data_IF_054693441077
#
_entry.id   IF_054693441077
#
_cell.length_a   1.000
_cell.length_b   1.000
_cell.length_c   1.000
_cell.angle_alpha   90.00
_cell.angle_beta   90.00
_cell.angle_gamma   90.00
#
_symmetry.space_group_name_H-M   'P 1'
#
loop_
_entity.id
_entity.type
_entity.pdbx_description
1 polymer ?
#
# COMPACT_ATOMS: atom_id res chain seq x y z
N UNK A 1 3.33 -54.51 7.45
CA UNK A 1 3.75 -54.38 9.48
C UNK A 1 3.76 -53.18 9.58
N UNK A 2 2.84 -52.49 10.04
CA UNK A 2 2.53 -51.00 10.67
C UNK A 2 3.40 -50.03 10.99
N UNK A 3 3.21 -49.05 10.80
CA UNK A 3 3.78 -47.88 10.87
C UNK A 3 3.55 -46.49 10.61
N UNK A 4 2.61 -45.63 11.79
CA UNK A 4 2.19 -44.44 11.64
C UNK A 4 2.78 -43.45 12.29
N UNK A 5 2.75 -42.21 12.18
CA UNK A 5 3.03 -41.21 13.06
C UNK A 5 4.03 -39.97 12.14
N UNK A 6 3.98 -38.74 11.46
CA UNK A 6 3.37 -37.57 12.07
C UNK A 6 4.08 -36.54 11.90
N UNK A 7 3.15 -35.74 11.45
CA UNK A 7 3.87 -34.44 11.73
C UNK A 7 4.35 -33.13 10.07
N UNK A 8 3.07 -32.36 10.08
CA UNK A 8 3.12 -30.77 10.19
C UNK A 8 4.66 -30.52 9.17
N UNK A 9 3.78 -29.95 7.78
CA UNK A 9 4.02 -28.77 6.97
C UNK A 9 3.04 -28.48 5.73
N UNK A 10 2.61 -27.51 6.44
CA UNK A 10 1.75 -26.76 5.60
C UNK A 10 2.66 -25.47 4.71
N UNK A 11 3.19 -26.14 3.51
CA UNK A 11 4.26 -25.53 2.63
C UNK A 11 3.24 -24.59 1.89
N UNK A 12 3.03 -23.50 2.29
CA UNK A 12 1.92 -22.50 1.69
C UNK A 12 3.01 -21.88 0.07
N UNK A 13 3.22 -22.70 -0.69
CA UNK A 13 3.62 -22.46 -1.81
C UNK A 13 2.66 -21.32 -2.72
N UNK A 14 3.62 -19.85 -2.35
CA UNK A 14 3.68 -18.27 -2.93
C UNK A 14 4.38 -18.50 -3.67
N UNK A 15 4.45 -18.41 -5.14
CA UNK A 15 5.84 -17.94 -5.74
C UNK A 15 5.52 -16.68 -6.05
N UNK A 16 7.06 -15.94 -5.38
CA UNK A 16 7.50 -14.77 -5.68
C UNK A 16 8.77 -15.00 -6.43
N UNK A 17 8.68 -14.80 -7.91
CA UNK A 17 9.87 -15.17 -8.74
C UNK A 17 10.40 -13.20 -8.45
N UNK A 18 12.06 -13.67 -8.03
CA UNK A 18 12.66 -12.27 -7.09
C UNK A 18 13.51 -11.98 -9.40
N UNK A 19 12.91 -11.10 -9.60
CA UNK A 19 13.56 -10.17 -10.24
C UNK A 19 14.50 -9.34 -10.38
N UNK A 20 15.78 -9.98 -9.68
CA UNK A 20 17.14 -9.01 -9.71
C UNK A 20 17.23 -8.12 -10.25
N UNK A 21 17.20 -6.89 -10.34
CA UNK A 21 17.55 -5.69 -10.95
C UNK A 21 18.59 -4.56 -10.50
N UNK A 22 19.78 -3.92 -10.88
CA UNK A 22 20.80 -2.95 -10.48
C UNK A 22 20.06 -1.70 -10.53
N UNK A 23 20.02 -1.02 -8.97
CA UNK A 23 19.64 0.40 -9.17
C UNK A 23 20.46 1.43 -9.55
N UNK A 24 20.38 1.81 -10.37
CA UNK A 24 21.48 3.22 -11.15
C UNK A 24 20.59 4.35 -10.46
N UNK A 25 21.41 5.27 -9.26
CA UNK A 25 20.88 6.35 -8.11
C UNK A 25 20.35 7.44 -9.35
N UNK A 26 19.49 7.75 -9.48
CA UNK A 26 18.74 8.81 -10.30
C UNK A 26 17.09 8.79 -10.86
N UNK A 27 16.80 7.63 -11.46
CA UNK A 27 15.57 7.59 -12.42
C UNK A 27 14.70 7.01 -11.57
N UNK A 28 13.70 7.61 -11.85
CA UNK A 28 12.41 7.24 -10.95
C UNK A 28 11.32 6.48 -11.80
N UNK A 29 11.99 5.69 -12.62
CA UNK A 29 11.52 5.01 -13.45
C UNK A 29 10.48 3.44 -12.73
N UNK A 30 9.32 3.79 -11.88
CA UNK A 30 8.78 2.60 -11.14
C UNK A 30 8.63 1.79 -11.51
N UNK A 31 9.23 0.52 -12.05
CA UNK A 31 9.06 -0.65 -12.33
C UNK A 31 7.27 -1.04 -12.44
N UNK A 32 6.96 -1.59 -13.31
CA UNK A 32 5.64 -2.16 -14.06
C UNK A 32 4.68 -2.55 -12.58
N UNK A 33 4.76 -2.14 -11.41
CA UNK A 33 3.73 -3.38 -10.38
C UNK A 33 3.12 -1.85 -10.00
N UNK A 34 2.12 -2.15 -10.34
CA UNK A 34 0.92 -0.88 -10.16
C UNK A 34 1.10 0.40 -8.95
N UNK A 35 1.36 1.59 -8.85
CA UNK A 35 1.56 2.75 -8.43
C UNK A 35 0.40 2.74 -7.55
N UNK A 36 0.75 2.88 -5.86
CA UNK A 36 -0.88 2.80 -5.19
C UNK A 36 -0.75 3.90 -4.69
N UNK A 37 -2.20 4.02 -4.81
CA UNK A 37 -3.00 5.71 -4.83
C UNK A 37 -3.91 5.72 -3.79
N UNK A 38 -4.12 6.61 -2.83
CA UNK A 38 -5.04 7.02 -2.03
C UNK A 38 -5.48 8.04 -2.31
N UNK A 39 -6.44 8.19 -1.38
CA UNK A 39 -7.49 9.41 -1.86
C UNK A 39 -8.95 9.21 -1.13
N UNK A 40 -9.53 10.47 -1.44
CA UNK A 40 -11.06 10.11 -2.09
C UNK A 40 -11.69 9.53 -2.64
N UNK A 41 -12.34 8.70 -2.29
CA UNK A 41 -13.29 7.61 -3.19
C UNK A 41 -14.05 8.38 -4.69
N UNK A 42 -14.14 10.13 -4.33
CA UNK A 42 -14.52 10.75 -5.89
C UNK A 42 -13.08 10.90 -6.78
N UNK A 43 -12.12 10.79 -6.24
CA UNK A 43 -10.82 10.92 -6.84
C UNK A 43 -10.15 10.01 -7.57
N UNK A 44 -10.51 8.82 -6.42
CA UNK A 44 -9.80 7.24 -6.69
C UNK A 44 -10.92 6.99 -7.90
N UNK A 45 -12.09 7.92 -8.95
CA UNK A 45 -12.34 7.13 -9.90
C UNK A 45 -11.78 6.92 -11.26
N UNK A 46 -10.83 8.02 -11.37
CA UNK A 46 -9.73 8.08 -12.58
C UNK A 46 -8.13 7.89 -12.24
N UNK A 47 -8.14 6.28 -11.69
CA UNK A 47 -6.44 6.06 -11.87
C UNK A 47 -6.25 6.12 -13.60
N UNK A 48 -5.23 6.38 -13.40
CA UNK A 48 -4.06 6.56 -14.65
C UNK A 48 -3.82 4.75 -14.52
N UNK A 49 -3.19 4.53 -16.09
CA UNK A 49 -3.14 3.02 -16.50
C UNK A 49 -1.69 2.74 -15.43
N UNK A 50 -1.91 1.16 -15.00
CA UNK A 50 -1.39 0.82 -13.90
C UNK A 50 -0.88 1.81 -12.39
N UNK A 51 -1.69 2.36 -12.37
CA UNK A 51 -2.65 2.74 -10.79
C UNK A 51 -3.28 1.66 -10.13
N UNK A 52 -3.07 1.66 -8.74
CA UNK A 52 -4.55 0.84 -8.15
C UNK A 52 -4.54 1.48 -6.69
N UNK A 53 -5.94 1.63 -6.77
CA UNK A 53 -6.20 1.77 -5.28
C UNK A 53 -6.40 0.87 -4.26
N UNK A 54 -6.92 1.43 -2.86
CA UNK A 54 -7.23 0.41 -2.00
C UNK A 54 -8.33 -0.37 -1.94
N UNK A 55 -8.80 0.71 -3.08
CA UNK A 55 -11.21 0.71 -2.25
C UNK A 55 -11.29 -1.04 -2.80
N UNK A 56 -10.98 -1.35 -3.66
CA UNK A 56 -11.66 -3.14 -4.20
C UNK A 56 -11.41 -4.32 -3.01
N UNK A 57 -10.54 -3.86 -1.65
CA UNK A 57 -9.61 -4.15 -0.66
C UNK A 57 -10.14 -3.72 0.71
N UNK A 58 -11.63 -3.12 0.53
CA UNK A 58 -11.99 -2.53 1.76
C UNK A 58 -13.31 -2.47 1.99
N UNK A 59 -14.01 -3.63 1.70
CA UNK A 59 -15.66 -3.86 1.94
C UNK A 59 -15.58 -2.89 3.50
N UNK A 60 -17.44 -2.36 3.66
CA UNK A 60 -17.72 -1.48 4.74
C UNK A 60 -17.91 -3.22 5.90
N UNK A 61 -17.06 -2.90 6.80
CA UNK A 61 -17.62 -3.62 8.07
C UNK A 61 -18.07 -3.58 8.87
N UNK A 62 -19.13 -2.45 8.89
CA UNK A 62 -20.30 -2.10 9.83
C UNK A 62 -19.87 -1.17 11.20
N UNK A 63 -18.95 -0.57 11.01
CA UNK A 63 -18.45 -0.05 12.07
C UNK A 63 -17.14 0.91 11.45
N UNK A 64 -16.69 2.41 12.02
CA UNK A 64 -15.90 2.65 11.67
C UNK A 64 -14.48 2.72 12.24
N UNK A 65 -14.27 1.95 13.23
CA UNK A 65 -13.75 1.62 14.19
C UNK A 65 -12.62 0.07 13.13
N UNK A 66 -13.54 -0.70 12.60
CA UNK A 66 -13.62 -1.93 12.12
C UNK A 66 -12.80 -1.68 10.26
N UNK A 67 -13.51 -0.71 9.72
CA UNK A 67 -12.69 0.10 8.36
C UNK A 67 -11.43 0.23 8.87
N UNK A 68 -11.45 1.26 9.60
CA UNK A 68 -9.88 2.19 10.05
C UNK A 68 -8.70 1.30 10.25
N UNK A 69 -9.22 -0.15 11.14
CA UNK A 69 -8.33 -1.29 10.72
C UNK A 69 -8.29 -2.36 9.87
N UNK A 70 -8.62 -2.61 9.02
CA UNK A 70 -8.55 -2.87 7.81
C UNK A 70 -7.62 -2.24 6.89
N UNK A 71 -8.16 -0.63 6.60
CA UNK A 71 -7.96 0.13 6.15
C UNK A 71 -6.19 0.36 6.23
N UNK A 72 -5.69 0.91 6.95
CA UNK A 72 -4.52 0.73 8.48
C UNK A 72 -4.04 -0.34 7.80
N UNK A 73 -4.35 -1.57 8.32
CA UNK A 73 -3.89 -2.53 7.82
C UNK A 73 -3.04 -2.88 6.58
N UNK A 74 -3.99 -2.37 5.54
CA UNK A 74 -3.79 -2.61 4.16
C UNK A 74 -2.49 -1.65 3.64
N UNK A 75 -2.72 -0.34 3.95
CA UNK A 75 -2.18 0.73 3.60
C UNK A 75 -0.30 0.33 4.08
N UNK A 76 -0.36 -0.41 5.58
CA UNK A 76 0.98 -1.02 5.98
C UNK A 76 1.72 -1.78 5.68
N UNK A 77 1.30 -2.85 4.81
CA UNK A 77 1.56 -3.66 3.36
C UNK A 77 2.12 -3.30 2.29
N UNK A 78 1.49 -2.01 2.02
CA UNK A 78 1.86 -0.97 1.03
C UNK A 78 2.97 -0.68 1.27
N UNK A 79 3.12 0.03 2.46
CA UNK A 79 4.69 1.07 2.79
C UNK A 79 5.54 -0.17 3.28
N UNK A 80 5.31 -1.46 3.58
CA UNK A 80 6.57 -2.75 3.94
C UNK A 80 7.12 -2.87 2.41
N UNK A 81 6.69 -2.28 1.09
CA UNK A 81 7.03 -2.29 -0.21
C UNK A 81 8.47 -1.66 -0.42
N UNK A 82 7.90 -0.19 0.39
CA UNK A 82 8.74 0.82 0.04
C UNK A 82 8.93 1.50 -1.18
N UNK A 83 7.60 1.48 -1.84
CA UNK A 83 7.61 2.11 -3.28
C UNK A 83 6.74 3.59 -2.73
N UNK A 84 6.62 4.55 -3.56
CA UNK A 84 5.94 5.52 -3.50
C UNK A 84 4.55 5.47 -3.60
N UNK A 85 4.05 6.27 -2.98
CA UNK A 85 2.32 6.40 -2.96
C UNK A 85 1.90 7.35 -3.29
N UNK A 86 0.88 7.03 -4.55
CA UNK A 86 0.13 8.76 -4.46
C UNK A 86 -0.66 8.95 -3.98
N UNK A 87 -0.83 10.49 -3.58
CA UNK A 87 -2.34 10.85 -2.98
C UNK A 87 -2.44 11.60 -4.30
N UNK A 88 -4.53 11.28 -4.40
CA UNK A 88 -5.10 11.80 -5.67
C UNK A 88 -5.85 12.97 -5.28
N UNK A 89 -5.65 13.46 -3.83
CA UNK A 89 -6.80 14.70 -3.55
C UNK A 89 -5.76 15.26 -2.49
N UNK A 90 -4.41 15.64 -2.82
CA UNK A 90 -3.86 16.40 -1.85
C UNK A 90 -4.44 17.72 -1.51
N UNK A 91 -4.45 18.24 -0.34
CA UNK A 91 -4.82 19.31 0.20
C UNK A 91 -5.89 19.20 0.93
N UNK A 92 -6.77 18.18 0.79
CA UNK A 92 -7.97 18.04 0.94
C UNK A 92 -8.29 17.33 2.06
N UNK A 93 -8.34 17.66 3.10
CA UNK A 93 -8.58 17.54 4.51
C UNK A 93 -9.63 17.10 4.86
N UNK A 94 -10.88 16.46 4.46
CA UNK A 94 -12.11 16.43 4.76
C UNK A 94 -12.36 15.37 5.01
N UNK A 95 -13.00 14.30 5.45
CA UNK A 95 -13.38 13.49 6.55
C UNK A 95 -12.00 12.56 7.04
N UNK A 96 -12.33 11.71 8.19
CA UNK A 96 -11.22 10.94 8.95
C UNK A 96 -10.61 9.53 7.93
N UNK A 97 -10.92 9.19 7.20
CA UNK A 97 -10.39 8.01 6.80
C UNK A 97 -8.84 8.32 5.95
N UNK A 98 -8.77 9.40 5.24
CA UNK A 98 -7.66 9.76 4.36
C UNK A 98 -6.73 10.57 5.26
N UNK A 99 -7.29 11.52 6.30
CA UNK A 99 -6.85 12.14 7.21
C UNK A 99 -5.83 11.05 8.25
N UNK A 100 -6.23 10.01 8.26
CA UNK A 100 -5.30 9.58 9.03
C UNK A 100 -4.64 8.09 8.53
N UNK A 101 -4.98 8.14 7.30
CA UNK A 101 -3.64 7.45 6.44
C UNK A 101 -2.63 8.23 6.18
N UNK A 102 -2.91 9.66 5.68
CA UNK A 102 -1.40 10.55 5.94
C UNK A 102 -0.99 10.58 7.17
N UNK A 103 -1.71 10.58 8.47
CA UNK A 103 -1.01 11.21 9.66
C UNK A 103 -0.09 9.30 9.79
N UNK A 104 -0.81 7.97 9.52
CA UNK A 104 0.04 6.76 9.97
C UNK A 104 0.89 6.97 8.96
N UNK A 105 1.27 7.17 7.48
CA UNK A 105 2.38 7.68 6.72
C UNK A 105 2.98 8.63 7.41
N UNK A 106 2.63 9.68 8.35
CA UNK A 106 4.11 10.76 8.37
C UNK A 106 4.61 9.83 9.60
N UNK A 107 3.52 9.16 11.08
CA UNK A 107 3.99 8.06 12.22
C UNK A 107 5.25 7.20 12.02
N UNK A 108 5.35 7.22 10.39
CA UNK A 108 5.92 6.00 10.15
C UNK A 108 7.55 7.22 9.02
N UNK A 109 7.27 7.77 9.08
CA UNK A 109 8.75 8.24 8.11
C UNK A 109 8.24 8.82 6.88
N UNK A 110 7.03 8.81 6.73
CA UNK A 110 7.43 8.84 5.23
C UNK A 110 7.21 10.51 4.70
N UNK A 111 7.14 11.14 3.67
CA UNK A 111 7.30 12.56 3.38
C UNK A 111 6.78 12.72 2.32
N UNK A 112 5.54 13.82 2.62
CA UNK A 112 5.03 13.96 1.06
C UNK A 112 5.25 14.97 0.44
N UNK A 113 5.82 14.91 -1.06
CA UNK A 113 6.09 15.83 -1.83
C UNK A 113 5.11 16.21 -2.69
N UNK A 114 4.89 17.72 -2.24
CA UNK A 114 3.98 18.32 -3.01
C UNK A 114 4.00 18.69 -4.58
N UNK A 115 5.43 18.60 -4.80
CA UNK A 115 5.33 19.28 -6.25
C UNK A 115 4.72 17.64 -7.50
N UNK A 116 4.87 16.40 -6.74
CA UNK A 116 4.82 15.26 -7.33
C UNK A 116 3.46 14.61 -6.91
N UNK A 117 2.73 15.06 -5.82
CA UNK A 117 2.08 14.57 -5.02
C UNK A 117 2.06 12.93 -4.58
N UNK A 118 2.78 12.58 -3.91
CA UNK A 118 3.59 11.40 -3.68
C UNK A 118 4.01 11.17 -2.42
N UNK A 119 3.38 10.52 -1.70
CA UNK A 119 4.41 9.71 -0.15
C UNK A 119 5.39 8.87 -0.42
N UNK A 120 6.65 9.80 -0.04
CA UNK A 120 7.71 9.17 -0.33
C UNK A 120 8.56 8.33 0.57
N UNK A 121 8.83 7.08 0.32
CA UNK A 121 8.95 6.51 2.01
C UNK A 121 10.37 6.84 2.66
N UNK A 122 11.01 6.62 4.12
CA UNK A 122 11.81 7.14 4.65
C UNK A 122 12.87 6.44 4.24
N UNK A 123 14.15 7.11 4.28
CA UNK A 123 15.56 6.75 3.68
C UNK A 123 16.29 5.67 4.85
N UNK A 124 16.41 4.37 4.06
CA UNK A 124 16.65 3.14 5.24
C UNK A 124 18.20 3.79 5.81
#
# INVERSE_FOLDING_TARGET
FAGVEGGLDAGLHRVYKTFSYNFAPGSLVASKRGTTVIGRVKDLKNLEQGERSLLDRLPNQGSPKANWKQNSGVLRQEMTKGQPIRDASPGDTAGQFLNAERNLLKDRGWTFDSKTNYWMPPKQ
#
